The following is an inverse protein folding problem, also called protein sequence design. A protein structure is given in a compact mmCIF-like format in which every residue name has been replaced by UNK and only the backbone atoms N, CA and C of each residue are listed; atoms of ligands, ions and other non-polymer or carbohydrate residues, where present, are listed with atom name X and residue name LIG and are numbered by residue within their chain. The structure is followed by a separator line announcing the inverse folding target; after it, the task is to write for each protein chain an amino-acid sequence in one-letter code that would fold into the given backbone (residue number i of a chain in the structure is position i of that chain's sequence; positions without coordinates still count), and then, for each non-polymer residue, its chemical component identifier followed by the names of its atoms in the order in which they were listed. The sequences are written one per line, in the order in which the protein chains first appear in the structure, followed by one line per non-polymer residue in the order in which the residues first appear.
data_IF_734708146222
#
_entry.id   IF_734708146222
#
_cell.length_a   1.000
_cell.length_b   1.000
_cell.length_c   1.000
_cell.angle_alpha   90.00
_cell.angle_beta   90.00
_cell.angle_gamma   90.00
#
_symmetry.space_group_name_H-M   'P 1'
#
loop_
_entity.id
_entity.type
_entity.pdbx_description
1 polymer ?
#
# COMPACT_ATOMS: atom_id res chain seq x y z
N UNK A 1 -5.67 11.33 12.33
CA UNK A 1 -4.82 11.21 10.67
C UNK A 1 -3.87 11.41 10.64
N UNK A 2 -3.18 10.05 10.41
CA UNK A 2 -1.87 10.30 9.61
C UNK A 2 -1.37 10.47 8.18
N UNK A 3 -0.79 11.63 8.00
CA UNK A 3 -0.73 11.89 6.63
C UNK A 3 -0.16 11.02 5.85
N UNK A 4 0.26 9.66 5.64
CA UNK A 4 1.21 9.09 4.61
C UNK A 4 0.66 9.64 2.99
N UNK A 5 1.84 9.86 2.19
CA UNK A 5 2.20 9.71 0.76
C UNK A 5 1.25 8.58 0.21
N UNK A 6 0.42 8.32 -0.29
CA UNK A 6 -0.01 7.38 -0.97
C UNK A 6 0.35 7.00 -2.57
N UNK A 7 1.55 6.39 -2.92
CA UNK A 7 2.08 6.29 -4.49
C UNK A 7 1.22 5.18 -5.03
N UNK A 8 0.34 5.39 -6.39
CA UNK A 8 -0.26 4.63 -7.49
C UNK A 8 1.10 4.15 -8.70
N UNK A 9 1.79 2.83 -7.86
CA UNK A 9 2.43 2.28 -8.80
C UNK A 9 1.39 1.21 -9.15
N UNK A 10 1.01 1.98 -10.81
CA UNK A 10 0.24 1.21 -11.86
C UNK A 10 1.29 -0.06 -12.51
N UNK A 11 2.33 0.52 -12.57
CA UNK A 11 3.64 -0.48 -12.98
C UNK A 11 3.57 -1.75 -12.67
N UNK A 12 3.43 -2.26 -11.29
CA UNK A 12 3.39 -3.50 -10.28
C UNK A 12 2.16 -3.47 -10.17
N UNK A 13 0.80 -2.55 -10.54
CA UNK A 13 -0.66 -2.77 -9.54
C UNK A 13 -0.72 -2.57 -8.24
N UNK A 14 -0.30 -1.94 -7.61
CA UNK A 14 -0.03 -1.75 -6.10
C UNK A 14 -0.09 -0.06 -5.72
N UNK A 15 -0.63 0.21 -4.42
CA UNK A 15 -0.40 1.11 -3.75
C UNK A 15 1.08 1.18 -3.23
N UNK A 16 1.44 1.73 -2.20
CA UNK A 16 2.93 2.55 -1.56
C UNK A 16 2.84 3.32 -1.15
N UNK A 17 3.57 3.39 0.55
CA UNK A 17 4.09 4.28 1.08
C UNK A 17 5.62 3.34 1.35
N UNK A 18 6.43 4.86 0.96
CA UNK A 18 7.50 4.94 1.22
C UNK A 18 7.72 5.89 2.70
N UNK A 19 8.90 4.71 3.89
CA UNK A 19 9.17 5.36 5.10
C UNK A 19 10.42 5.13 5.47
N UNK A 20 10.92 5.73 5.71
CA UNK A 20 12.45 4.82 6.41
C UNK A 20 13.02 4.33 5.65
N UNK A 21 12.97 4.36 4.48
CA UNK A 21 13.67 3.00 3.55
C UNK A 21 13.19 1.60 3.18
N UNK A 22 11.73 1.95 3.49
CA UNK A 22 10.87 0.37 3.96
C UNK A 22 9.41 0.93 2.71
N UNK A 23 8.93 0.23 2.48
CA UNK A 23 8.08 -0.16 1.34
C UNK A 23 7.01 -0.55 1.83
N UNK A 24 5.76 0.00 2.83
CA UNK A 24 4.90 -1.40 2.15
C UNK A 24 3.66 -0.97 1.49
N UNK A 25 2.91 -1.79 0.97
CA UNK A 25 2.14 -1.84 -0.28
C UNK A 25 1.06 -2.79 -0.27
N UNK A 26 0.02 -2.11 -1.08
CA UNK A 26 -1.34 -2.87 -0.99
C UNK A 26 -1.63 -3.32 -2.40
N UNK A 27 -1.59 -4.46 -3.38
CA UNK A 27 -1.61 -4.84 -4.48
C UNK A 27 -3.11 -4.92 -5.04
N UNK A 28 -3.34 -4.78 -5.80
CA UNK A 28 -4.77 -4.58 -6.69
C UNK A 28 -4.68 -5.09 -8.07
N UNK A 29 -6.12 -5.16 -8.20
CA UNK A 29 -6.71 -5.98 -9.82
C UNK A 29 -7.66 -5.29 -10.13
N UNK A 30 -7.70 -4.33 -11.39
CA UNK A 30 -8.95 -3.81 -11.40
C UNK A 30 -9.73 -4.81 -12.46
N UNK A 31 -10.65 -4.70 -12.28
CA UNK A 31 -11.81 -5.13 -12.96
C UNK A 31 -12.87 -4.22 -13.59
N UNK A 32 -14.33 -4.74 -14.51
CA UNK A 32 -15.09 -3.92 -14.79
C UNK A 32 -15.65 -3.08 -13.87
N UNK A 33 -15.96 -1.65 -13.74
CA UNK A 33 -16.67 -1.25 -12.49
C UNK A 33 -15.65 -1.45 -10.97
N UNK A 34 -14.76 -1.75 -11.02
CA UNK A 34 -13.84 -2.22 -9.70
C UNK A 34 -12.47 -2.51 -9.45
N UNK A 35 -12.19 -2.09 -8.13
CA UNK A 35 -10.86 -2.70 -8.13
C UNK A 35 -10.64 -3.89 -6.83
N UNK A 36 -10.16 -5.05 -7.11
CA UNK A 36 -9.97 -5.71 -6.01
C UNK A 36 -8.49 -5.88 -4.84
N UNK A 37 -8.35 -5.26 -3.34
CA UNK A 37 -7.30 -5.50 -3.22
C UNK A 37 -7.18 -7.28 -2.86
N UNK A 38 -5.77 -7.36 -3.09
CA UNK A 38 -5.33 -8.66 -3.16
C UNK A 38 -4.08 -9.69 -2.05
N UNK A 39 -3.22 -8.34 -1.67
CA UNK A 39 -2.49 -8.62 -0.96
C UNK A 39 -1.71 -7.43 -0.10
N UNK A 40 -1.84 -7.00 0.90
CA UNK A 40 -1.14 -6.20 2.29
C UNK A 40 0.04 -6.73 2.54
N UNK A 41 1.32 -5.95 2.26
CA UNK A 41 2.66 -5.91 2.85
C UNK A 41 2.62 -4.59 3.57
N UNK A 42 3.26 -5.04 5.20
CA UNK A 42 3.54 -3.78 5.89
C UNK A 42 5.14 -4.56 6.81
N UNK A 43 6.62 -4.21 6.32
CA UNK A 43 7.39 -4.87 6.96
C UNK A 43 7.32 -4.30 8.04
N UNK A 44 8.25 -5.36 9.26
CA UNK A 44 7.67 -5.13 10.31
C UNK A 44 8.43 -4.01 11.28
N UNK A 45 9.59 -2.80 10.30
CA UNK A 45 9.66 -2.14 10.80
C UNK A 45 8.81 -0.98 11.01
N UNK A 46 7.58 -1.05 10.11
CA UNK A 46 6.41 -0.04 10.12
C UNK A 46 5.16 -0.50 10.60
N UNK A 47 5.44 -1.24 11.40
CA UNK A 47 4.13 -2.12 12.15
C UNK A 47 3.84 -1.21 13.35
N UNK A 48 2.33 -0.87 13.72
CA UNK A 48 1.59 -0.61 14.69
C UNK A 48 1.68 0.76 14.89
N UNK A 49 1.59 1.01 13.18
CA UNK A 49 1.55 2.92 13.05
C UNK A 49 0.35 3.26 12.25
N UNK A 50 -0.49 2.69 12.19
CA UNK A 50 -1.92 2.28 11.51
C UNK A 50 -2.03 2.13 9.83
N UNK A 51 -0.63 2.27 9.12
CA UNK A 51 -0.07 2.03 7.68
C UNK A 51 -1.27 1.04 6.98
N UNK A 52 -1.60 0.33 7.30
CA UNK A 52 -2.79 -0.77 6.37
C UNK A 52 -3.63 -0.90 7.51
N UNK A 53 -4.52 0.56 8.08
CA UNK A 53 -6.06 0.40 8.78
C UNK A 53 -7.50 0.67 7.48
#
# INVERSE_FOLDING_TARGET
MTDYQVIDNKGLSRFEIHKDGHVAFENYRLFDGGIAYTYTEVPEALGGQGIAA
#
